data_IF_259050917879
#
_entry.id   IF_259050917879
#
_cell.length_a   1.000
_cell.length_b   1.000
_cell.length_c   1.000
_cell.angle_alpha   90.00
_cell.angle_beta   90.00
_cell.angle_gamma   90.00
#
_symmetry.space_group_name_H-M   'P 1'
#
loop_
_entity.id
_entity.type
_entity.pdbx_description
1 polymer ?
#
# COMPACT_ATOMS: atom_id res chain seq x y z
N UNK A 1 17.17 -37.21 32.80
CA UNK A 1 17.03 -35.77 32.67
C UNK A 1 17.20 -35.21 31.65
N UNK A 2 15.59 -35.62 30.84
CA UNK A 2 15.66 -34.78 29.60
C UNK A 2 15.35 -33.14 29.85
N UNK A 3 16.49 -32.49 29.71
CA UNK A 3 16.37 -31.04 29.32
C UNK A 3 14.86 -30.85 28.26
N UNK A 4 13.97 -30.44 28.71
CA UNK A 4 13.21 -29.57 27.71
C UNK A 4 13.60 -28.71 27.57
N UNK A 5 14.16 -28.28 26.67
CA UNK A 5 14.51 -26.62 26.17
C UNK A 5 12.89 -25.84 25.59
N UNK A 6 12.16 -25.69 26.51
CA UNK A 6 11.42 -25.04 25.90
C UNK A 6 11.58 -23.93 24.58
N UNK A 7 10.59 -24.20 23.16
CA UNK A 7 11.29 -24.03 22.35
C UNK A 7 10.93 -22.47 22.13
N UNK A 8 11.64 -21.35 22.12
CA UNK A 8 11.09 -20.07 22.72
C UNK A 8 10.46 -19.63 21.32
N UNK A 9 9.11 -19.56 21.15
CA UNK A 9 8.31 -19.49 19.62
C UNK A 9 8.69 -17.94 19.45
N UNK A 10 10.02 -17.60 18.71
CA UNK A 10 10.28 -16.17 17.97
C UNK A 10 8.87 -15.85 17.56
N UNK A 11 8.29 -14.47 17.47
CA UNK A 11 7.09 -14.35 16.97
C UNK A 11 7.75 -12.86 15.43
N UNK A 12 7.86 -13.62 14.53
CA UNK A 12 8.37 -13.09 13.66
C UNK A 12 7.31 -11.69 13.21
N UNK A 13 6.60 -11.09 13.89
CA UNK A 13 6.06 -9.79 13.76
C UNK A 13 6.31 -8.73 14.63
N UNK A 14 6.95 -9.29 15.50
CA UNK A 14 8.02 -8.45 16.71
C UNK A 14 8.82 -7.42 16.41
N UNK A 15 9.39 -7.85 14.53
CA UNK A 15 10.59 -7.41 14.24
C UNK A 15 10.30 -6.75 12.79
N UNK A 16 9.89 -5.68 12.41
CA UNK A 16 10.04 -4.76 11.35
C UNK A 16 11.27 -4.58 11.06
N UNK A 17 12.50 -3.96 12.20
CA UNK A 17 13.30 -3.20 12.12
C UNK A 17 14.48 -3.93 12.14
N UNK A 18 15.74 -3.35 11.10
CA UNK A 18 17.28 -4.37 10.75
C UNK A 18 17.74 -3.49 12.03
N UNK A 19 16.98 -2.54 13.04
CA UNK A 19 18.21 -2.48 14.31
C UNK A 19 18.06 -3.66 15.21
N UNK A 20 17.57 -4.31 15.41
CA UNK A 20 17.63 -5.72 16.14
C UNK A 20 18.62 -6.87 15.34
N UNK A 21 18.98 -6.61 14.36
CA UNK A 21 20.03 -7.51 14.37
C UNK A 21 21.56 -6.99 14.76
N UNK A 22 22.44 -8.42 15.55
CA UNK A 22 23.61 -7.87 16.19
C UNK A 22 24.44 -6.87 15.37
N UNK A 23 24.94 -5.75 15.45
CA UNK A 23 25.53 -4.72 15.07
C UNK A 23 26.89 -5.16 14.37
N UNK A 24 27.20 -6.70 14.36
CA UNK A 24 28.70 -7.08 14.41
C UNK A 24 28.56 -8.64 12.84
N UNK A 25 27.53 -8.40 12.55
CA UNK A 25 27.19 -9.70 11.80
C UNK A 25 27.43 -8.78 9.90
N UNK A 26 28.58 -8.10 9.26
CA UNK A 26 29.39 -7.95 8.31
C UNK A 26 28.88 -8.56 7.39
N UNK A 27 28.33 -8.19 6.29
CA UNK A 27 27.35 -8.69 5.09
C UNK A 27 27.96 -10.13 4.59
N UNK A 28 27.06 -11.18 5.18
CA UNK A 28 27.53 -12.77 5.20
C UNK A 28 27.64 -13.08 3.62
N UNK A 29 28.74 -13.01 2.46
CA UNK A 29 28.44 -13.58 1.38
C UNK A 29 27.48 -14.88 1.06
N UNK A 30 27.41 -15.44 2.11
CA UNK A 30 26.83 -16.77 2.03
C UNK A 30 26.40 -17.36 3.88
N UNK A 31 25.47 -18.03 3.87
CA UNK A 31 24.63 -18.30 4.91
C UNK A 31 24.84 -20.00 5.29
N UNK A 32 25.61 -20.74 6.30
CA UNK A 32 25.47 -22.08 6.40
C UNK A 32 24.03 -22.52 6.86
N UNK A 33 23.39 -22.26 7.29
CA UNK A 33 22.07 -22.57 7.29
C UNK A 33 21.00 -22.04 7.50
N UNK A 34 19.36 -22.34 7.06
CA UNK A 34 18.53 -22.09 7.34
C UNK A 34 17.25 -22.22 7.59
N UNK A 35 16.49 -21.98 8.57
CA UNK A 35 15.75 -22.43 9.62
C UNK A 35 14.06 -21.93 8.66
N UNK A 36 13.21 -22.83 8.07
CA UNK A 36 12.45 -22.73 7.63
C UNK A 36 10.99 -23.23 8.08
N UNK A 37 9.98 -22.04 8.41
CA UNK A 37 9.17 -21.67 9.51
C UNK A 37 7.98 -22.35 8.45
N UNK A 38 7.55 -23.55 8.34
CA UNK A 38 6.35 -23.42 7.08
C UNK A 38 5.29 -23.64 8.69
N UNK A 39 4.26 -22.84 8.32
CA UNK A 39 2.65 -22.68 8.77
C UNK A 39 1.70 -23.35 8.34
N UNK A 40 1.23 -24.62 8.49
CA UNK A 40 -0.13 -24.88 8.27
C UNK A 40 -0.83 -23.78 7.71
N UNK A 41 -1.48 -23.58 6.01
CA UNK A 41 -2.41 -22.54 5.91
C UNK A 41 -3.47 -22.16 7.07
N UNK A 42 -3.70 -20.89 7.57
CA UNK A 42 -4.52 -20.38 8.43
C UNK A 42 -5.67 -20.69 7.66
N UNK A 43 -6.86 -21.05 8.69
CA UNK A 43 -8.30 -21.32 8.29
C UNK A 43 -8.47 -20.27 7.15
N UNK A 44 -8.88 -21.05 6.12
CA UNK A 44 -9.97 -20.09 5.03
C UNK A 44 -11.08 -19.24 5.29
N UNK A 45 -11.54 -19.42 6.90
CA UNK A 45 -12.41 -18.35 7.06
C UNK A 45 -12.25 -18.33 8.61
N UNK A 46 -13.06 -16.71 8.45
CA UNK A 46 -13.13 -16.10 9.90
C UNK A 46 -13.68 -16.74 11.17
N UNK A 47 -12.63 -17.35 12.36
CA UNK A 47 -13.09 -17.66 13.81
C UNK A 47 -12.27 -16.73 14.78
N UNK A 48 -13.86 -16.06 14.86
CA UNK A 48 -13.09 -15.11 15.95
C UNK A 48 -14.97 -14.71 16.66
N UNK A 49 -14.35 -15.28 18.17
CA UNK A 49 -15.27 -15.13 19.11
C UNK A 49 -16.60 -16.35 18.31
N UNK A 50 -17.95 -16.44 19.34
CA UNK A 50 -19.14 -17.19 19.05
C UNK A 50 -19.84 -16.43 18.03
N UNK A 51 -19.79 -15.56 17.27
CA UNK A 51 -20.69 -14.76 16.69
C UNK A 51 -19.53 -14.99 15.48
N UNK A 52 -18.47 -14.95 15.12
CA UNK A 52 -17.76 -15.02 13.81
C UNK A 52 -17.71 -12.99 13.41
N UNK A 53 -17.98 -12.30 14.22
CA UNK A 53 -18.29 -11.39 13.54
C UNK A 53 -17.06 -10.34 13.27
N UNK A 54 -15.45 -10.98 13.43
CA UNK A 54 -14.45 -9.90 12.69
C UNK A 54 -14.51 -9.43 11.79
N UNK A 55 -14.99 -9.74 10.41
CA UNK A 55 -15.18 -8.97 9.16
C UNK A 55 -16.39 -7.42 9.49
N UNK A 56 -17.28 -8.00 10.04
CA UNK A 56 -17.82 -6.90 10.97
C UNK A 56 -17.18 -5.80 11.48
N UNK A 57 -16.51 -6.30 12.60
CA UNK A 57 -15.60 -5.58 13.28
C UNK A 57 -14.45 -4.46 12.87
N UNK A 58 -13.64 -4.96 11.88
CA UNK A 58 -13.29 -4.68 10.59
C UNK A 58 -13.71 -3.57 9.64
N UNK A 59 -14.84 -3.65 9.18
CA UNK A 59 -15.52 -2.77 8.51
C UNK A 59 -16.27 -1.49 9.15
N UNK A 60 -16.38 -2.08 10.36
CA UNK A 60 -17.02 -1.11 11.48
C UNK A 60 -15.82 -0.01 12.08
N UNK A 61 -14.74 -0.53 11.91
CA UNK A 61 -13.41 0.73 12.33
C UNK A 61 -12.77 1.05 11.13
N UNK A 62 -12.71 0.38 9.73
CA UNK A 62 -12.54 1.13 8.65
C UNK A 62 -13.40 2.29 8.35
N UNK A 63 -15.10 2.31 8.44
CA UNK A 63 -15.92 3.14 8.55
C UNK A 63 -15.33 4.58 9.51
N UNK A 64 -14.93 4.44 10.34
CA UNK A 64 -14.40 5.21 11.77
C UNK A 64 -15.66 6.07 12.74
N UNK A 65 -17.06 5.64 12.01
CA UNK A 65 -18.37 6.08 12.72
C UNK A 65 -19.61 5.03 11.53
N UNK A 66 -20.53 4.75 12.96
CA UNK A 66 -21.45 4.30 12.09
C UNK A 66 -22.64 5.42 11.11
N UNK A 67 -22.33 6.56 11.81
CA UNK A 67 -22.93 7.45 10.33
C UNK A 67 -22.46 7.16 8.72
N UNK A 68 -21.15 6.61 8.89
CA UNK A 68 -20.03 6.68 7.48
C UNK A 68 -20.77 5.59 7.11
N UNK A 69 -21.40 4.32 7.77
CA UNK A 69 -21.93 2.46 7.51
C UNK A 69 -22.81 2.58 6.83
N UNK A 70 -23.37 2.07 5.24
CA UNK A 70 -23.96 2.29 4.47
C UNK A 70 -24.79 1.58 5.10
N UNK A 71 -26.34 1.33 4.90
CA UNK A 71 -27.65 0.40 5.41
C UNK A 71 -27.44 -0.92 5.09
N UNK A 72 -26.54 -1.43 4.11
CA UNK A 72 -26.51 -2.72 3.80
C UNK A 72 -25.39 -3.65 4.80
N UNK A 73 -24.31 -2.50 5.60
CA UNK A 73 -23.96 -3.51 6.29
C UNK A 73 -23.56 -3.02 7.89
N UNK A 74 -24.38 -2.12 8.05
CA UNK A 74 -25.05 -1.47 9.63
C UNK A 74 -24.74 -2.10 10.66
N UNK A 75 -25.38 -3.21 10.39
CA UNK A 75 -25.42 -4.41 11.59
C UNK A 75 -25.00 -5.96 10.85
N UNK A 76 -23.80 -7.17 11.36
CA UNK A 76 -23.29 -7.77 11.30
C UNK A 76 -24.39 -9.11 10.85
N UNK A 77 -25.55 -8.91 11.48
CA UNK A 77 -26.24 -10.02 10.73
C UNK A 77 -26.80 -9.81 8.91
N UNK A 78 -26.87 -8.90 8.74
CA UNK A 78 -27.21 -8.11 7.27
C UNK A 78 -25.66 -8.72 6.78
N UNK A 79 -24.29 -8.85 6.78
CA UNK A 79 -23.65 -9.03 6.17
C UNK A 79 -23.95 -11.29 6.03
N UNK A 80 -24.03 -11.63 6.98
CA UNK A 80 -23.92 -13.05 7.56
C UNK A 80 -25.65 -12.86 6.33
N UNK A 81 -26.57 -12.58 6.23
CA UNK A 81 -27.40 -12.69 5.80
C UNK A 81 -27.32 -12.75 4.17
N UNK A 82 -26.28 -11.74 3.32
CA UNK A 82 -26.29 -11.52 2.31
C UNK A 82 -25.64 -12.62 1.79
N UNK A 83 -24.55 -13.34 2.62
CA UNK A 83 -23.53 -14.09 2.01
C UNK A 83 -24.43 -15.45 2.14
N UNK A 84 -25.40 -15.65 2.64
CA UNK A 84 -26.54 -17.01 2.80
C UNK A 84 -25.68 -17.75 3.80
N UNK A 85 -25.13 -17.47 5.18
CA UNK A 85 -24.56 -17.66 5.98
C UNK A 85 -25.88 -17.77 7.11
N UNK A 86 -25.50 -18.74 8.24
CA UNK A 86 -26.37 -18.88 9.52
C UNK A 86 -25.50 -17.79 10.26
N UNK A 87 -26.46 -17.04 11.51
CA UNK A 87 -25.51 -15.81 11.81
C UNK A 87 -24.53 -16.23 12.64
N UNK A 88 -23.76 -17.17 13.16
CA UNK A 88 -22.80 -17.80 13.90
C UNK A 88 -21.69 -18.67 13.33
N UNK A 89 -22.43 -18.75 11.95
CA UNK A 89 -21.42 -19.29 10.66
C UNK A 89 -20.01 -18.81 10.15
N UNK A 90 -18.51 -18.86 10.31
CA UNK A 90 -17.24 -18.48 9.74
C UNK A 90 -17.50 -17.95 8.74
N UNK A 91 -17.11 -16.49 8.21
CA UNK A 91 -17.25 -16.11 7.12
C UNK A 91 -16.06 -16.93 6.23
N UNK A 92 -16.27 -17.95 5.49
CA UNK A 92 -14.95 -18.18 3.93
C UNK A 92 -14.92 -17.37 3.40
N UNK A 93 -13.34 -17.30 2.81
CA UNK A 93 -12.51 -16.45 2.19
C UNK A 93 -13.04 -16.55 0.62
N UNK A 94 -13.62 -17.87 0.28
CA UNK A 94 -14.73 -18.32 -0.84
C UNK A 94 -15.68 -17.24 -0.40
N UNK A 95 -16.01 -16.58 0.08
CA UNK A 95 -17.41 -15.83 0.07
C UNK A 95 -17.18 -14.28 -0.29
N UNK A 96 -15.90 -13.81 -0.43
CA UNK A 96 -15.12 -12.39 -0.92
C UNK A 96 -14.75 -13.25 -2.36
N UNK A 97 -15.40 -12.26 -3.28
CA UNK A 97 -15.06 -12.56 -4.83
C UNK A 97 -13.79 -12.12 -5.15
N UNK A 98 -13.23 -12.71 -5.67
CA UNK A 98 -11.30 -12.63 -6.21
C UNK A 98 -11.52 -11.40 -7.21
N UNK A 99 -10.84 -10.25 -7.17
CA UNK A 99 -10.62 -9.53 -7.89
C UNK A 99 -10.20 -9.58 -9.49
N UNK A 100 -11.22 -8.69 -10.38
CA UNK A 100 -10.78 -9.25 -11.37
C UNK A 100 -9.44 -9.24 -11.54
N UNK A 101 -8.72 -9.98 -13.00
CA UNK A 101 -7.08 -10.06 -12.96
C UNK A 101 -6.80 -9.16 -13.86
N UNK A 102 -5.54 -8.06 -12.95
CA UNK A 102 -4.97 -7.36 -14.19
C UNK A 102 -4.23 -7.46 -14.74
N UNK A 103 -4.84 -6.24 -15.81
CA UNK A 103 -4.08 -6.41 -16.91
C UNK A 103 -2.68 -6.58 -17.11
N UNK A 104 -2.01 -7.42 -17.76
CA UNK A 104 -0.06 -7.44 -17.90
C UNK A 104 0.07 -5.41 -18.28
N UNK A 105 -0.28 -4.85 -18.89
CA UNK A 105 0.10 -3.65 -19.24
C UNK A 105 0.03 -2.85 -18.16
N UNK A 106 -1.09 -2.69 -17.24
CA UNK A 106 -1.85 -2.10 -15.99
C UNK A 106 -0.40 -2.41 -14.83
N UNK A 107 -0.66 -3.54 -14.71
CA UNK A 107 0.47 -4.33 -14.20
C UNK A 107 2.05 -4.00 -14.13
N UNK A 108 2.79 -3.71 -15.74
CA UNK A 108 3.66 -3.13 -15.57
C UNK A 108 3.79 -1.36 -15.20
N UNK A 109 2.76 -1.04 -15.38
CA UNK A 109 2.64 0.44 -14.82
C UNK A 109 2.62 0.70 -13.65
N UNK A 110 1.68 -0.52 -12.82
CA UNK A 110 1.51 0.20 -11.56
C UNK A 110 2.88 -0.33 -11.29
N UNK A 111 3.39 -1.44 -11.26
CA UNK A 111 4.86 -1.51 -10.65
C UNK A 111 5.97 -0.40 -11.37
N UNK A 112 6.07 0.17 -12.42
CA UNK A 112 7.05 0.95 -12.75
C UNK A 112 6.69 2.35 -11.81
N UNK A 113 5.90 2.60 -11.66
CA UNK A 113 5.12 3.54 -10.74
C UNK A 113 5.51 4.13 -9.30
N UNK A 114 5.99 1.90 -8.76
CA UNK A 114 6.19 1.92 -7.56
C UNK A 114 7.47 2.96 -6.88
N UNK A 115 7.23 3.84 -6.16
CA UNK A 115 8.94 4.05 -5.50
C UNK A 115 8.72 3.92 -3.89
N UNK A 116 9.82 3.42 -3.01
CA UNK A 116 10.08 3.43 -2.02
C UNK A 116 9.89 4.80 -1.26
N UNK A 117 9.98 4.86 0.27
CA UNK A 117 10.31 5.49 0.65
C UNK A 117 11.37 6.57 0.76
N UNK A 118 11.29 7.87 1.08
CA UNK A 118 12.39 8.79 0.63
C UNK A 118 13.42 8.64 1.69
N UNK A 119 14.43 8.15 0.97
CA UNK A 119 15.42 8.39 1.75
C UNK A 119 16.86 8.70 1.73
N UNK A 120 17.27 9.83 2.34
CA UNK A 120 18.51 11.00 2.66
C UNK A 120 19.01 10.90 3.46
N UNK A 121 20.64 11.31 3.26
CA UNK A 121 21.26 11.59 4.43
C UNK A 121 21.98 12.91 3.69
N UNK A 122 22.86 14.30 4.58
CA UNK A 122 23.91 14.83 4.35
C UNK A 122 24.37 14.60 4.41
N UNK A 123 25.92 14.25 3.50
CA UNK A 123 27.33 13.81 3.58
C UNK A 123 28.31 14.31 4.53
N UNK A 124 28.58 13.62 5.87
CA UNK A 124 29.98 14.52 6.68
C UNK A 124 28.83 14.80 7.81
N UNK A 125 27.72 15.19 8.05
CA UNK A 125 27.41 15.44 8.94
C UNK A 125 27.42 15.29 10.30
N UNK A 126 27.60 16.06 11.09
CA UNK A 126 27.99 16.14 12.30
C UNK A 126 27.53 16.97 13.27
N UNK A 127 27.09 16.56 14.60
CA UNK A 127 26.30 17.40 15.47
C UNK A 127 25.63 16.59 16.57
N UNK A 128 24.85 17.13 17.70
CA UNK A 128 23.82 16.47 17.92
C UNK A 128 22.68 16.21 17.44
N UNK A 129 21.57 14.94 17.23
CA UNK A 129 20.26 14.84 16.18
C UNK A 129 19.44 14.46 17.09
N UNK A 130 17.88 14.64 16.29
CA UNK A 130 17.08 14.14 17.27
C UNK A 130 16.19 13.40 16.08
N UNK A 131 15.55 12.23 16.50
CA UNK A 131 15.18 11.33 15.68
C UNK A 131 13.64 11.68 15.76
N UNK A 132 12.42 11.89 14.76
CA UNK A 132 11.40 11.97 14.87
C UNK A 132 10.76 10.97 14.01
N UNK A 133 9.75 9.90 14.49
CA UNK A 133 9.04 9.40 13.56
C UNK A 133 7.73 9.51 13.47
N UNK A 134 6.90 8.90 12.38
CA UNK A 134 5.58 8.90 12.71
C UNK A 134 4.98 7.87 12.91
N UNK A 135 4.13 7.84 14.28
CA UNK A 135 3.68 6.26 14.47
C UNK A 135 2.70 5.74 13.65
N UNK A 136 3.16 5.02 12.78
CA UNK A 136 1.89 4.19 12.11
C UNK A 136 2.07 4.92 10.65
N UNK A 137 2.75 5.56 9.92
CA UNK A 137 3.02 6.52 9.12
C UNK A 137 1.49 5.90 7.65
N UNK A 138 1.75 4.39 7.34
CA UNK A 138 1.15 4.42 6.00
C UNK A 138 -0.64 3.75 6.15
N UNK A 139 -0.58 3.23 7.64
CA UNK A 139 -2.57 2.77 8.36
C UNK A 139 -2.72 4.62 8.10
N UNK A 140 -1.80 5.50 8.76
CA UNK A 140 -2.66 7.03 8.66
C UNK A 140 -2.72 7.30 7.63
N UNK A 141 -2.00 6.98 6.31
CA UNK A 141 -2.26 8.11 5.15
C UNK A 141 -3.57 7.06 4.72
N UNK A 142 -3.69 5.67 5.10
CA UNK A 142 -4.72 4.54 4.71
C UNK A 142 -6.17 5.38 5.20
N UNK A 143 -6.19 5.64 6.07
CA UNK A 143 -7.09 6.54 7.19
C UNK A 143 -7.60 7.50 6.72
N UNK A 144 -6.71 8.34 5.88
CA UNK A 144 -7.08 10.18 5.77
C UNK A 144 -7.80 9.72 4.24
N UNK A 145 -8.34 10.86 3.66
CA UNK A 145 -9.58 11.08 2.72
C UNK A 145 -8.85 11.13 1.35
N UNK A 146 -7.97 10.11 1.21
CA UNK A 146 -6.88 9.49 -0.12
C UNK A 146 -7.76 8.70 -0.96
N UNK A 147 -8.34 8.73 -1.68
CA UNK A 147 -8.59 8.13 -3.32
C UNK A 147 -7.81 6.94 -3.07
N UNK A 148 -8.21 5.78 -3.83
CA UNK A 148 -7.72 4.58 -4.60
C UNK A 148 -8.12 3.88 -5.27
N UNK A 149 -7.61 3.13 -6.24
CA UNK A 149 -7.86 2.90 -7.52
C UNK A 149 -8.58 1.74 -7.39
N UNK A 150 -9.80 1.72 -7.57
CA UNK A 150 -10.13 -0.07 -6.92
C UNK A 150 -10.88 -0.86 -8.72
N UNK A 151 -10.74 -0.25 -9.81
CA UNK A 151 -11.53 -1.06 -10.62
C UNK A 151 -10.45 -0.67 -12.00
N UNK A 152 -10.10 -1.32 -12.98
CA UNK A 152 -9.36 -1.30 -14.51
C UNK A 152 -9.06 0.34 -14.39
N UNK A 153 -8.16 1.02 -14.60
CA UNK A 153 -7.50 1.89 -15.68
C UNK A 153 -7.65 2.44 -16.82
N UNK A 154 -7.73 3.18 -17.12
CA UNK A 154 -7.76 3.32 -19.08
C UNK A 154 -6.89 4.06 -19.40
N UNK A 155 -5.95 3.11 -20.23
CA UNK A 155 -4.36 4.37 -20.97
C UNK A 155 -5.20 5.26 -22.12
N UNK A 156 -4.48 6.02 -22.00
CA UNK A 156 -4.98 7.61 -23.13
C UNK A 156 -3.58 8.31 -23.50
N UNK A 157 -4.05 9.17 -24.23
CA UNK A 157 -2.59 9.61 -25.30
C UNK A 157 -3.23 11.66 -24.54
N UNK A 158 -2.59 11.91 -23.57
CA UNK A 158 -2.95 12.97 -23.04
C UNK A 158 -2.10 14.29 -23.97
N UNK A 159 -2.79 15.37 -24.10
CA UNK A 159 -1.82 16.75 -25.09
C UNK A 159 -1.37 16.82 -23.60
N UNK A 160 -2.38 17.01 -22.79
CA UNK A 160 -2.27 18.20 -21.51
C UNK A 160 -2.75 17.19 -20.42
N UNK A 161 -2.41 17.61 -19.14
CA UNK A 161 -3.04 16.67 -17.85
C UNK A 161 -2.98 17.57 -16.55
N UNK A 162 -2.93 19.03 -17.23
CA UNK A 162 -2.99 20.09 -16.37
C UNK A 162 -4.08 20.85 -16.42
N UNK A 163 -4.69 21.54 -15.94
CA UNK A 163 -6.37 22.74 -16.37
C UNK A 163 -5.91 24.00 -14.90
N UNK A 164 -7.06 25.02 -15.34
CA UNK A 164 -6.96 25.61 -14.61
C UNK A 164 -6.62 25.62 -12.73
N UNK A 165 -7.02 24.35 -12.47
CA UNK A 165 -6.73 23.59 -10.77
C UNK A 165 -6.02 23.01 -10.42
N UNK A 166 -4.82 22.74 -11.53
CA UNK A 166 -3.94 21.87 -11.70
C UNK A 166 -3.79 20.57 -12.36
N UNK A 167 -3.47 19.33 -11.51
CA UNK A 167 -3.90 18.13 -12.45
C UNK A 167 -5.01 17.56 -12.33
N UNK A 168 -5.55 17.61 -13.57
CA UNK A 168 -6.97 17.04 -13.59
C UNK A 168 -7.74 15.71 -13.81
N UNK A 169 -6.18 14.56 -13.18
CA UNK A 169 -7.04 13.79 -13.58
C UNK A 169 -5.94 12.36 -12.41
N UNK A 170 -7.11 11.62 -11.87
CA UNK A 170 -6.18 10.93 -11.03
C UNK A 170 -6.03 9.50 -11.98
N UNK A 171 -4.19 8.82 -11.83
CA UNK A 171 -4.01 8.37 -12.59
C UNK A 171 -2.46 8.11 -12.47
N UNK A 172 -1.84 7.53 -13.24
CA UNK A 172 -0.19 7.34 -13.75
C UNK A 172 -0.18 7.75 -14.80
N UNK A 173 1.40 7.87 -14.90
CA UNK A 173 1.50 9.10 -16.14
C UNK A 173 3.12 8.78 -16.66
N UNK A 174 2.81 8.67 -17.88
CA UNK A 174 4.70 8.86 -18.36
C UNK A 174 5.06 10.53 -18.62
N UNK A 175 6.08 11.07 -17.80
CA UNK A 175 6.16 12.46 -17.37
C UNK A 175 8.14 12.57 -17.06
N UNK A 176 8.34 13.14 -17.82
CA UNK A 176 9.49 13.84 -17.39
C UNK A 176 9.35 14.91 -16.53
N UNK A 177 10.32 14.89 -15.82
CA UNK A 177 10.59 16.04 -14.17
C UNK A 177 11.95 16.58 -14.33
N UNK A 178 11.96 17.88 -14.93
CA UNK A 178 12.92 18.90 -14.57
C UNK A 178 13.96 18.35 -13.31
N UNK A 179 15.70 17.96 -13.45
CA UNK A 179 15.91 17.62 -12.70
C UNK A 179 16.91 18.54 -11.54
N UNK A 180 16.38 18.96 -10.06
CA UNK A 180 17.08 19.93 -9.42
C UNK A 180 17.66 19.05 -8.06
N UNK A 181 18.69 19.55 -7.70
CA UNK A 181 19.33 19.02 -6.46
C UNK A 181 18.35 18.98 -5.42
N UNK A 182 17.41 18.59 -5.04
CA UNK A 182 16.58 18.03 -3.49
C UNK A 182 16.52 17.41 -3.24
N UNK A 183 16.33 17.02 -1.71
CA UNK A 183 15.88 15.83 -0.85
C UNK A 183 14.44 15.39 -0.71
N UNK A 184 14.05 16.70 -1.47
CA UNK A 184 12.02 16.34 -1.15
C UNK A 184 11.60 15.62 -2.04
N UNK A 185 12.20 15.26 -3.37
CA UNK A 185 11.98 14.71 -4.41
C UNK A 185 12.66 13.34 -4.86
N UNK A 186 12.00 12.37 -5.55
CA UNK A 186 12.53 10.81 -5.93
C UNK A 186 12.35 11.04 -7.26
N UNK A 187 13.21 10.73 -8.20
CA UNK A 187 13.27 10.81 -9.62
C UNK A 187 12.94 9.20 -9.92
N UNK A 188 12.20 8.82 -10.80
CA UNK A 188 11.42 7.59 -11.39
C UNK A 188 12.29 7.52 -12.67
N UNK A 189 13.18 6.24 -12.20
CA UNK A 189 13.70 5.64 -13.33
C UNK A 189 13.19 5.42 -14.76
N UNK A 190 11.83 4.66 -14.59
CA UNK A 190 11.13 4.96 -15.92
C UNK A 190 10.35 5.87 -16.43
N UNK A 191 10.68 6.80 -15.82
CA UNK A 191 9.88 8.71 -16.00
C UNK A 191 8.00 7.68 -15.62
N UNK A 192 7.76 7.16 -14.93
CA UNK A 192 6.38 6.49 -14.72
C UNK A 192 5.91 6.76 -13.43
N UNK A 193 5.25 7.95 -13.27
CA UNK A 193 4.81 8.95 -11.90
C UNK A 193 3.22 8.70 -11.73
N UNK A 194 2.88 8.39 -9.98
CA UNK A 194 1.40 8.86 -9.59
C UNK A 194 1.09 10.12 -9.66
N UNK A 195 -0.03 10.53 -9.88
CA UNK A 195 -0.24 11.78 -9.85
C UNK A 195 -0.35 12.32 -8.45
N UNK A 196 0.20 11.66 -7.32
CA UNK A 196 0.50 12.10 -6.25
C UNK A 196 1.91 12.50 -6.24
N UNK A 197 3.07 12.40 -6.95
CA UNK A 197 4.14 12.50 -7.86
C UNK A 197 4.50 13.95 -8.08
N UNK A 198 3.21 13.67 -8.83
CA UNK A 198 3.14 15.10 -10.28
C UNK A 198 2.64 15.89 -9.55
N UNK A 199 1.81 16.16 -8.35
CA UNK A 199 0.89 17.04 -7.23
C UNK A 199 2.47 17.54 -6.45
N UNK A 200 3.38 16.91 -5.77
CA UNK A 200 4.31 17.07 -5.49
C UNK A 200 5.75 17.92 -5.54
N UNK A 201 5.96 17.34 -6.72
CA UNK A 201 6.73 17.98 -7.70
C UNK A 201 6.75 19.44 -8.27
N UNK A 202 5.29 19.63 -8.90
CA UNK A 202 4.90 20.95 -8.48
C UNK A 202 4.98 21.82 -7.61
N UNK A 203 4.41 21.70 -6.34
CA UNK A 203 4.64 21.93 -4.70
C UNK A 203 5.87 22.37 -4.96
N UNK A 204 6.97 21.47 -5.15
CA UNK A 204 8.43 21.78 -4.92
C UNK A 204 8.74 22.64 -6.25
N UNK A 205 7.91 23.40 -7.45
CA UNK A 205 8.06 24.17 -8.34
C UNK A 205 9.18 23.31 -9.62
N UNK A 206 9.13 21.79 -9.38
CA UNK A 206 10.13 21.62 -10.62
C UNK A 206 9.40 21.79 -11.94
N UNK A 207 9.21 21.70 -13.27
CA UNK A 207 8.81 21.79 -14.44
C UNK A 207 8.75 20.14 -14.70
N UNK A 208 7.05 19.73 -15.25
CA UNK A 208 6.81 18.28 -15.29
C UNK A 208 6.49 18.83 -16.70
N UNK A 209 6.50 17.51 -17.74
CA UNK A 209 6.24 17.57 -18.98
C UNK A 209 5.82 16.23 -19.75
N UNK A 210 4.46 16.19 -20.15
CA UNK A 210 4.16 14.62 -20.67
C UNK A 210 5.13 14.03 -21.70
N UNK A 211 5.77 12.93 -21.70
CA UNK A 211 6.74 12.40 -23.00
C UNK A 211 5.07 12.40 -23.99
N UNK A 212 5.64 12.45 -25.14
CA UNK A 212 4.83 12.20 -25.91
C UNK A 212 5.40 11.18 -27.56
N UNK A 213 5.43 10.00 -27.49
CA UNK A 213 5.48 9.50 -28.50
C UNK A 213 4.65 8.43 -29.08
N UNK A 214 3.78 8.46 -29.28
CA UNK A 214 2.68 8.10 -29.80
C UNK A 214 2.20 7.06 -28.94
N UNK A 215 2.97 6.73 -28.03
CA UNK A 215 2.21 5.78 -27.43
C UNK A 215 1.59 6.42 -26.43
N UNK A 216 0.26 5.52 -25.22
CA UNK A 216 -0.55 5.69 -24.20
C UNK A 216 0.42 6.66 -23.27
N UNK A 217 0.38 7.97 -22.54
CA UNK A 217 1.37 8.43 -21.90
C UNK A 217 0.50 8.42 -20.20
N UNK A 218 -0.89 8.18 -20.23
CA UNK A 218 -1.59 8.13 -19.03
C UNK A 218 -2.89 7.21 -18.99
N UNK A 219 -2.20 6.27 -17.49
CA UNK A 219 -3.55 5.19 -17.13
C UNK A 219 -4.33 6.28 -16.10
N UNK A 220 -5.74 6.24 -16.68
CA UNK A 220 -6.78 7.27 -15.89
C UNK A 220 -7.40 6.38 -15.12
N UNK A 221 -7.88 6.22 -14.03
CA UNK A 221 -8.87 5.48 -12.93
C UNK A 221 -10.08 6.77 -13.02
N UNK A 222 -11.25 6.17 -13.39
CA UNK A 222 -12.64 6.77 -13.29
C UNK A 222 -12.75 6.93 -11.55
N UNK A 223 -13.24 7.99 -11.26
CA UNK A 223 -13.83 8.37 -9.99
C UNK A 223 -15.33 7.52 -10.19
N UNK A 224 -15.59 6.65 -9.21
CA UNK A 224 -17.05 6.07 -9.49
C UNK A 224 -17.90 7.42 -8.43
N UNK A 225 -19.13 7.26 -9.27
CA UNK A 225 -19.91 8.88 -8.56
C UNK A 225 -21.28 8.36 -8.04
#
# INVERSE_FOLDING_TARGET
TTDQEDANLFSLLDHYDKSQMPDNIGDLEWFDNFIIYMRDLPAVSGECGDTNDCLYQCLKMAYGSYSNMTQSIEKPEYIKDYLNLARNDPISIACIPANKPLDALEAQWISKAMMEGIIWAQNNWKGYGRSYDDTSLYPSIQQSALNFPIDKGKFQILKDFTNHRGYSHFGIFCASIEKKDTPLFQYNYYNIYTHINLIHAKALGLQVTLIQDEAPNALIYKKET
#
